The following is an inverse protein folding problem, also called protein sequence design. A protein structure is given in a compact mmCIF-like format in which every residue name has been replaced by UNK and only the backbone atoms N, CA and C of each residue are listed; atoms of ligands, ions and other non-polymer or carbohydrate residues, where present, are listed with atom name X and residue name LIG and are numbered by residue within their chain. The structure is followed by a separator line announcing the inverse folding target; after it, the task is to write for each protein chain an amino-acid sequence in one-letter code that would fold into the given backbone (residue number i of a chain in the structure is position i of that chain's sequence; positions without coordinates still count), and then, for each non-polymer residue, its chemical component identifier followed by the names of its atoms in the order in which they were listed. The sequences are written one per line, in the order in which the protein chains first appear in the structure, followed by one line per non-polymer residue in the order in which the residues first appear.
data_IF_758590399448
#
_entry.id   IF_758590399448
#
_cell.length_a   1.000
_cell.length_b   1.000
_cell.length_c   1.000
_cell.angle_alpha   90.00
_cell.angle_beta   90.00
_cell.angle_gamma   90.00
#
_symmetry.space_group_name_H-M   'P 1'
#
loop_
_entity.id
_entity.type
_entity.pdbx_description
1 polymer ?
#
# COMPACT_ATOMS: atom_id res chain seq x y z
N UNK A 1 15.36 16.00 11.99
CA UNK A 1 15.19 16.27 10.51
C UNK A 1 13.84 15.55 9.85
N UNK A 2 13.57 16.60 8.72
CA UNK A 2 12.63 15.86 8.07
C UNK A 2 12.80 15.19 6.76
N UNK A 3 12.15 13.59 7.05
CA UNK A 3 12.18 12.43 6.12
C UNK A 3 10.68 12.42 5.19
N UNK A 4 11.46 11.87 3.96
CA UNK A 4 9.86 11.74 3.05
C UNK A 4 10.09 10.25 2.40
N UNK A 5 9.63 9.67 2.85
CA UNK A 5 9.18 8.26 1.83
C UNK A 5 8.46 8.34 0.64
N UNK A 6 8.88 7.96 -0.41
CA UNK A 6 8.27 7.87 -2.04
C UNK A 6 7.33 6.62 -1.98
N UNK A 7 6.34 6.00 -2.06
CA UNK A 7 5.55 5.55 -2.53
C UNK A 7 6.03 4.83 -3.79
N UNK A 8 6.15 3.22 -4.19
CA UNK A 8 6.55 2.80 -5.28
C UNK A 8 6.00 3.33 -6.89
N UNK A 9 4.44 3.87 -6.40
CA UNK A 9 3.72 4.10 -7.09
C UNK A 9 4.46 5.91 -7.75
N UNK A 10 4.73 6.52 -7.06
CA UNK A 10 5.02 8.16 -6.95
C UNK A 10 6.74 7.79 -7.69
N UNK A 11 7.54 7.07 -7.24
CA UNK A 11 8.40 6.73 -7.87
C UNK A 11 8.47 6.41 -9.26
N UNK A 12 7.60 5.37 -9.70
CA UNK A 12 6.83 5.35 -11.07
C UNK A 12 6.80 6.16 -12.08
N UNK A 13 5.63 7.05 -11.27
CA UNK A 13 5.34 8.09 -11.72
C UNK A 13 6.19 9.57 -12.47
N UNK A 14 7.45 9.51 -11.76
CA UNK A 14 9.08 10.19 -11.67
C UNK A 14 9.93 9.03 -12.60
N UNK A 15 9.06 8.01 -13.27
CA UNK A 15 10.63 7.03 -13.54
C UNK A 15 11.72 7.76 -14.59
N UNK A 16 11.55 8.79 -15.02
CA UNK A 16 12.48 9.79 -15.70
C UNK A 16 13.28 10.78 -15.31
N UNK A 17 12.43 11.32 -14.42
CA UNK A 17 12.95 12.69 -13.62
C UNK A 17 13.07 12.89 -11.74
N UNK A 18 13.00 10.67 -12.07
CA UNK A 18 12.88 11.05 -9.80
C UNK A 18 14.05 11.69 -9.74
N UNK A 19 15.55 11.88 -9.98
CA UNK A 19 17.10 12.80 -9.61
C UNK A 19 16.10 13.97 -9.21
N UNK A 20 15.48 14.46 -10.49
CA UNK A 20 15.13 15.90 -10.73
C UNK A 20 14.11 15.97 -9.31
N UNK A 21 12.91 15.49 -9.10
CA UNK A 21 12.11 15.30 -7.89
C UNK A 21 12.37 14.76 -6.07
N UNK A 22 13.53 14.26 -6.31
CA UNK A 22 14.61 14.40 -5.34
C UNK A 22 15.05 15.25 -4.55
N UNK A 23 16.22 15.55 -5.81
CA UNK A 23 16.69 17.01 -5.91
C UNK A 23 15.74 18.09 -5.15
N UNK A 24 14.80 18.64 -5.53
CA UNK A 24 13.53 19.38 -5.29
C UNK A 24 13.18 18.73 -4.08
N UNK A 25 12.42 17.77 -3.59
CA UNK A 25 12.75 17.50 -2.19
C UNK A 25 13.12 18.20 -0.99
N UNK A 26 14.79 17.71 -1.22
CA UNK A 26 15.88 18.24 -0.85
C UNK A 26 16.59 19.26 -0.60
N UNK A 27 16.20 20.36 -1.73
CA UNK A 27 15.72 21.76 -1.80
C UNK A 27 14.92 22.31 -0.95
N UNK A 28 13.89 21.26 -0.92
CA UNK A 28 12.83 22.03 0.47
C UNK A 28 13.05 21.12 1.83
N UNK A 29 14.33 21.08 1.93
CA UNK A 29 14.39 20.35 3.72
C UNK A 29 14.22 19.14 3.38
N UNK A 30 13.89 18.23 2.84
CA UNK A 30 13.48 16.53 3.05
C UNK A 30 15.08 15.60 2.64
N UNK A 31 15.09 14.87 3.30
CA UNK A 31 15.52 13.78 3.23
C UNK A 31 15.10 12.49 2.95
N UNK A 32 14.97 12.54 1.25
CA UNK A 32 14.15 11.18 0.82
C UNK A 32 14.97 9.75 1.22
N UNK A 33 14.13 8.95 1.74
CA UNK A 33 14.50 7.54 2.60
C UNK A 33 13.84 6.29 1.69
N UNK A 34 14.45 5.40 1.48
CA UNK A 34 14.25 4.20 1.15
C UNK A 34 14.46 2.67 2.03
N UNK A 35 14.09 1.87 1.51
CA UNK A 35 13.90 0.73 2.47
C UNK A 35 12.66 -0.31 1.69
N UNK A 36 14.36 -1.58 1.32
CA UNK A 36 13.76 -2.95 0.56
C UNK A 36 13.14 -4.15 1.72
N UNK A 37 13.17 -5.06 1.22
CA UNK A 37 12.30 -6.32 1.84
C UNK A 37 11.05 -6.40 2.50
N UNK A 38 10.17 -4.92 2.42
CA UNK A 38 9.06 -4.49 2.90
C UNK A 38 7.80 -5.58 1.97
N UNK A 39 8.21 -5.42 0.63
CA UNK A 39 7.29 -6.40 0.01
C UNK A 39 7.62 -7.85 0.43
N UNK A 40 9.01 -8.73 0.40
CA UNK A 40 8.94 -9.89 0.36
C UNK A 40 8.44 -10.65 1.68
N UNK A 41 8.89 -9.46 3.01
CA UNK A 41 8.07 -9.61 4.36
C UNK A 41 6.60 -9.86 4.21
N UNK A 42 5.73 -8.83 3.91
CA UNK A 42 4.58 -8.97 3.86
C UNK A 42 4.25 -10.11 2.64
N UNK A 43 4.59 -10.68 1.57
CA UNK A 43 4.27 -11.57 1.07
C UNK A 43 4.65 -13.01 1.81
N UNK A 44 6.04 -12.83 2.62
CA UNK A 44 5.95 -14.39 3.27
C UNK A 44 4.92 -14.23 4.70
N UNK A 45 4.03 -13.58 4.70
CA UNK A 45 3.98 -13.08 5.81
C UNK A 45 1.88 -14.36 5.42
N UNK A 46 1.74 -13.37 3.96
CA UNK A 46 0.74 -14.41 3.19
C UNK A 46 0.98 -15.89 3.11
N UNK A 47 2.34 -16.18 2.45
CA UNK A 47 2.64 -17.60 2.01
C UNK A 47 2.72 -18.26 3.22
N UNK A 48 2.82 -17.70 4.30
CA UNK A 48 2.42 -18.94 5.52
C UNK A 48 0.87 -19.10 6.08
N UNK A 49 0.38 -18.14 5.87
CA UNK A 49 -1.57 -17.97 6.16
C UNK A 49 -1.93 -18.83 5.08
N UNK A 50 -1.56 -18.75 3.90
CA UNK A 50 -2.32 -19.39 2.70
C UNK A 50 -1.73 -21.01 2.87
N UNK A 51 -0.57 -21.62 3.35
CA UNK A 51 -0.15 -22.56 3.51
C UNK A 51 -0.81 -23.46 4.39
N UNK A 52 -1.17 -22.62 5.59
CA UNK A 52 -2.20 -23.31 6.74
C UNK A 52 -3.42 -23.28 6.98
N UNK A 53 -3.84 -22.18 6.15
CA UNK A 53 -5.42 -22.19 6.37
C UNK A 53 -5.97 -23.62 5.56
N UNK A 54 -7.24 -23.27 6.11
CA UNK A 54 -8.04 -24.99 5.37
C UNK A 54 -8.93 -23.89 4.60
N UNK A 55 -9.49 -22.64 5.09
CA UNK A 55 -10.43 -21.85 4.27
C UNK A 55 -9.75 -21.02 3.08
N UNK A 56 -10.20 -20.25 2.32
CA UNK A 56 -9.74 -19.23 1.21
C UNK A 56 -9.45 -18.19 1.71
N UNK A 57 -8.19 -17.83 1.59
CA UNK A 57 -7.48 -16.31 2.14
C UNK A 57 -7.46 -15.11 1.50
N UNK A 58 -8.00 -14.36 2.26
CA UNK A 58 -8.44 -12.90 1.24
C UNK A 58 -7.17 -12.11 1.50
N UNK A 59 -6.70 -11.42 0.37
CA UNK A 59 -5.99 -10.46 0.09
C UNK A 59 -6.00 -9.05 1.20
N UNK A 60 -5.13 -8.92 2.28
CA UNK A 60 -5.80 -7.88 2.82
C UNK A 60 -4.86 -6.03 2.62
N UNK A 61 -4.33 -6.08 1.33
CA UNK A 61 -3.22 -5.26 1.03
C UNK A 61 -3.92 -4.17 0.67
N UNK A 62 -5.61 -4.30 0.39
CA UNK A 62 -6.25 -2.86 -0.67
C UNK A 62 -7.19 -2.79 0.33
N UNK A 63 -7.28 -1.61 1.56
CA UNK A 63 -8.08 -1.64 3.13
C UNK A 63 -9.62 -1.37 1.91
N UNK A 64 -9.68 -0.36 0.78
CA UNK A 64 -10.94 -0.39 0.16
C UNK A 64 -11.63 -2.08 -0.33
N UNK A 65 -11.11 -2.79 -0.97
CA UNK A 65 -11.52 -4.21 -1.40
C UNK A 65 -11.64 -5.11 -0.18
N UNK A 66 -10.82 -4.97 1.07
CA UNK A 66 -11.78 -5.47 2.38
C UNK A 66 -12.31 -5.36 2.39
N UNK A 67 -12.54 -3.21 3.05
CA UNK A 67 -14.00 -3.06 3.44
C UNK A 67 -15.22 -3.44 2.52
N UNK A 68 -15.16 -3.49 1.78
CA UNK A 68 -15.83 -3.86 0.81
C UNK A 68 -16.60 -5.83 0.76
N UNK A 69 -15.48 -6.28 1.26
CA UNK A 69 -15.55 -7.85 1.27
C UNK A 69 -16.63 -7.94 2.40
N UNK A 70 -15.76 -7.60 3.52
CA UNK A 70 -16.54 -7.69 4.35
C UNK A 70 -17.79 -7.15 5.10
N UNK A 71 -18.51 -6.22 4.22
CA UNK A 71 -19.85 -5.92 4.29
C UNK A 71 -20.65 -6.81 4.08
N UNK A 72 -20.20 -8.00 2.47
CA UNK A 72 -21.10 -8.32 1.71
C UNK A 72 -20.93 -10.11 1.90
N UNK A 73 -19.91 -10.28 2.60
CA UNK A 73 -19.48 -11.87 2.79
C UNK A 73 -19.87 -12.43 4.18
N UNK A 74 -20.05 -13.56 4.33
CA UNK A 74 -20.15 -14.62 5.85
C UNK A 74 -18.48 -14.77 5.78
N UNK A 75 -18.27 -14.34 6.78
CA UNK A 75 -16.85 -13.80 7.50
C UNK A 75 -15.97 -15.01 8.00
N UNK A 76 -16.94 -16.03 8.47
CA UNK A 76 -16.61 -17.08 9.00
C UNK A 76 -16.33 -18.39 8.28
N UNK A 77 -16.28 -18.13 6.57
CA UNK A 77 -15.91 -18.90 5.30
C UNK A 77 -14.86 -18.43 5.09
N UNK A 78 -14.05 -17.51 5.47
CA UNK A 78 -12.86 -16.81 4.73
C UNK A 78 -12.09 -16.84 5.90
N UNK A 79 -10.30 -17.08 5.59
CA UNK A 79 -9.53 -16.47 6.63
C UNK A 79 -9.02 -15.28 6.09
N UNK A 80 -9.37 -14.10 7.19
CA UNK A 80 -9.34 -12.65 6.86
C UNK A 80 -7.65 -12.16 7.61
N UNK A 81 -6.68 -12.28 6.89
CA UNK A 81 -5.92 -12.47 7.64
C UNK A 81 -5.18 -10.88 8.20
N UNK A 82 -4.91 -11.13 9.57
CA UNK A 82 -4.33 -9.70 10.08
C UNK A 82 -3.03 -9.49 9.51
N UNK A 83 -2.48 -9.48 8.54
CA UNK A 83 -1.74 -8.47 7.61
C UNK A 83 -1.79 -7.49 7.44
N UNK A 84 -0.69 -6.84 7.87
CA UNK A 84 -0.85 -5.19 7.36
C UNK A 84 -0.27 -5.22 5.67
N UNK A 85 -1.31 -3.81 5.03
CA UNK A 85 -0.76 -3.70 3.94
C UNK A 85 0.93 -3.55 3.80
N UNK A 86 1.49 -3.18 2.89
CA UNK A 86 3.12 -3.07 2.56
C UNK A 86 3.64 -1.77 2.76
N UNK A 87 2.77 -0.61 2.72
CA UNK A 87 2.52 0.74 3.05
C UNK A 87 2.91 0.91 4.76
N UNK A 88 1.93 0.75 5.41
CA UNK A 88 2.24 0.18 6.67
C UNK A 88 3.28 -0.59 7.68
N UNK A 89 3.66 -2.07 6.88
CA UNK A 89 4.59 -2.39 7.39
C UNK A 89 5.87 -1.89 7.06
N UNK A 90 6.09 -0.76 5.92
CA UNK A 90 6.92 0.32 5.59
C UNK A 90 7.04 0.82 6.70
N UNK A 91 5.81 1.86 7.25
CA UNK A 91 6.17 2.99 7.74
C UNK A 91 6.30 2.38 9.09
N UNK A 92 6.36 1.10 9.56
CA UNK A 92 6.68 0.99 11.41
C UNK A 92 8.68 0.73 11.16
N UNK A 93 8.61 0.28 10.36
CA UNK A 93 10.27 0.11 9.93
C UNK A 93 10.87 1.69 9.73
N UNK A 94 10.39 2.59 8.57
CA UNK A 94 10.97 3.67 8.91
C UNK A 94 10.65 4.49 10.07
N UNK A 95 9.72 4.83 10.78
CA UNK A 95 9.71 5.64 11.83
C UNK A 95 10.53 4.72 12.83
N UNK A 96 10.68 3.29 13.17
CA UNK A 96 11.56 2.99 14.49
C UNK A 96 13.33 3.35 13.88
N UNK A 97 13.41 3.01 12.20
CA UNK A 97 14.61 3.36 11.84
C UNK A 97 15.27 4.80 11.69
N UNK A 98 14.25 5.92 11.47
CA UNK A 98 14.52 7.10 11.39
C UNK A 98 14.38 8.11 12.41
N UNK A 99 12.92 7.96 13.30
CA UNK A 99 12.54 9.21 14.47
C UNK A 99 12.95 8.57 15.59
N UNK A 100 14.16 9.47 16.06
CA UNK A 100 15.04 9.52 17.20
C UNK A 100 14.76 10.10 17.96
N UNK A 101 14.49 11.33 17.76
CA UNK A 101 13.93 12.78 18.43
C UNK A 101 12.80 13.07 18.20
N UNK A 102 11.49 12.55 18.61
CA UNK A 102 9.92 13.05 18.29
C UNK A 102 9.57 14.34 18.77
N UNK A 103 10.51 15.48 18.87
CA UNK A 103 10.56 16.90 18.89
C UNK A 103 11.33 17.14 17.60
N UNK A 104 12.50 16.31 16.67
CA UNK A 104 12.84 16.84 15.94
C UNK A 104 13.04 16.11 14.88
N UNK A 105 12.78 15.07 14.47
CA UNK A 105 12.33 14.08 13.48
C UNK A 105 10.94 14.29 12.98
N UNK A 106 10.49 14.37 11.76
CA UNK A 106 9.28 14.18 11.29
C UNK A 106 9.57 12.90 9.92
N UNK A 107 8.58 12.36 9.84
CA UNK A 107 8.42 11.17 8.75
C UNK A 107 7.53 11.14 8.01
N UNK A 108 7.19 11.68 6.58
CA UNK A 108 6.33 11.58 5.50
C UNK A 108 6.21 10.54 5.23
N UNK A 109 5.41 9.62 4.97
CA UNK A 109 4.87 8.47 4.24
C UNK A 109 4.29 8.47 3.40
N UNK A 110 4.35 8.84 1.71
CA UNK A 110 3.54 9.20 0.77
C UNK A 110 2.56 7.69 0.47
N UNK A 111 1.47 8.24 -0.35
CA UNK A 111 0.44 6.68 -0.68
C UNK A 111 -0.25 7.14 -1.96
N UNK A 112 -0.61 6.28 -2.97
CA UNK A 112 -1.70 6.55 -3.89
C UNK A 112 -3.30 6.57 -3.50
N UNK A 113 -3.16 6.31 -2.47
CA UNK A 113 -4.89 5.94 -2.05
C UNK A 113 -4.62 6.68 -0.99
N UNK A 114 -6.41 7.67 -0.91
CA UNK A 114 -7.03 7.90 0.62
C UNK A 114 -7.23 6.51 1.45
N UNK A 115 -7.36 5.97 1.07
CA UNK A 115 -8.29 4.71 2.11
C UNK A 115 -7.04 3.75 3.23
N UNK A 116 -5.85 3.90 2.29
CA UNK A 116 -4.65 3.70 3.00
C UNK A 116 -4.02 4.87 3.55
N UNK A 117 -3.90 5.69 3.29
CA UNK A 117 -3.71 7.03 4.06
C UNK A 117 -4.62 7.17 5.44
N UNK A 118 -5.70 6.95 5.47
CA UNK A 118 -6.80 7.18 6.93
C UNK A 118 -6.53 5.55 7.66
N UNK A 119 -6.07 4.83 6.73
CA UNK A 119 -5.57 3.32 7.61
C UNK A 119 -3.85 3.96 8.62
N UNK A 120 -3.15 4.24 8.06
CA UNK A 120 -1.46 4.62 8.62
C UNK A 120 -2.41 5.90 9.23
N UNK A 121 -3.02 6.78 9.43
CA UNK A 121 -3.60 7.92 10.33
C UNK A 121 -4.17 7.04 11.74
N UNK A 122 -4.90 6.22 11.18
CA UNK A 122 -5.61 5.16 12.47
C UNK A 122 -4.38 4.51 13.03
N UNK A 123 -3.85 3.83 12.51
CA UNK A 123 -2.69 3.18 13.13
C UNK A 123 -1.51 3.55 13.71
N UNK A 124 -1.27 5.09 13.48
CA UNK A 124 -0.25 5.72 14.00
C UNK A 124 -0.79 6.48 15.03
N UNK A 125 -1.86 7.11 15.28
CA UNK A 125 -2.66 7.94 16.07
C UNK A 125 -1.75 8.52 16.97
N UNK A 126 -1.49 7.92 18.08
CA UNK A 126 -0.61 7.70 19.32
C UNK A 126 1.17 8.16 18.78
N UNK A 127 1.81 8.42 17.79
CA UNK A 127 2.71 8.31 17.25
C UNK A 127 3.44 9.50 16.81
N UNK A 128 3.93 10.32 17.53
CA UNK A 128 4.34 11.25 17.03
C UNK A 128 5.32 11.67 15.93
N UNK A 129 5.81 12.05 14.97
CA UNK A 129 6.48 12.87 14.36
C UNK A 129 6.25 11.41 13.05
N UNK A 130 5.63 11.00 12.84
CA UNK A 130 5.15 10.39 11.73
C UNK A 130 4.02 10.78 11.00
N UNK A 131 3.68 11.36 9.21
CA UNK A 131 2.25 11.89 9.23
C UNK A 131 2.24 10.81 7.52
N UNK A 132 1.00 10.89 7.54
CA UNK A 132 0.61 10.27 6.20
C UNK A 132 -0.34 11.38 5.10
N UNK A 133 0.66 10.88 3.70
CA UNK A 133 -0.45 11.97 2.74
C UNK A 133 -0.43 11.42 1.77
N UNK A 134 -1.66 11.46 0.47
CA UNK A 134 -1.40 10.94 -0.43
C UNK A 134 -0.05 12.09 -1.51
N UNK A 135 0.05 11.16 -2.49
CA UNK A 135 0.79 12.49 -3.33
C UNK A 135 0.12 13.29 -3.79
N UNK A 136 -0.59 13.70 -4.37
CA UNK A 136 -1.41 14.70 -4.55
C UNK A 136 -1.68 15.96 -3.56
N UNK A 137 -1.50 15.26 -2.24
CA UNK A 137 -1.47 16.64 -1.22
C UNK A 137 -0.28 16.42 -0.67
N UNK A 138 0.93 15.79 -1.56
CA UNK A 138 2.91 16.44 -1.03
C UNK A 138 2.62 17.45 -2.04
N UNK A 139 2.10 16.99 -3.36
CA UNK A 139 2.58 18.06 -4.48
C UNK A 139 1.57 19.70 -4.15
N UNK A 140 0.36 19.42 -3.75
CA UNK A 140 0.00 20.81 -3.11
C UNK A 140 0.74 21.59 -2.20
N UNK A 141 1.38 20.80 -1.38
CA UNK A 141 1.91 21.32 0.23
C UNK A 141 2.94 21.55 -0.19
N UNK A 142 4.11 21.49 -1.19
CA UNK A 142 5.17 21.27 -1.50
C UNK A 142 4.90 22.03 -2.93
N UNK A 143 3.84 22.64 -3.43
CA UNK A 143 4.44 23.26 -4.71
C UNK A 143 5.26 22.26 -5.84
N UNK A 144 4.90 21.16 -6.11
CA UNK A 144 5.46 20.06 -7.16
C UNK A 144 4.69 19.49 -8.18
N UNK A 145 5.32 19.73 -9.34
CA UNK A 145 4.29 19.53 -10.69
C UNK A 145 4.08 18.29 -10.27
N UNK A 146 2.39 17.65 -11.00
CA UNK A 146 1.91 16.07 -10.66
C UNK A 146 2.36 15.55 -11.92
N UNK A 147 3.42 14.34 -12.11
CA UNK A 147 3.60 13.74 -12.92
C UNK A 147 2.01 12.78 -13.81
N UNK A 148 2.28 12.68 -14.66
CA UNK A 148 1.06 11.69 -15.28
C UNK A 148 1.03 10.11 -14.28
N UNK A 149 0.00 9.66 -14.54
CA UNK A 149 -0.13 8.44 -13.52
C UNK A 149 0.82 7.18 -14.77
N UNK A 150 1.27 6.33 -13.89
CA UNK A 150 1.90 5.20 -14.28
C UNK A 150 1.16 4.55 -15.32
N UNK A 151 1.50 4.01 -16.35
CA UNK A 151 0.43 2.84 -16.89
C UNK A 151 0.24 1.16 -16.38
N UNK A 152 1.66 0.94 -15.53
CA UNK A 152 1.28 -0.48 -14.52
C UNK A 152 1.19 -0.05 -13.52
N UNK A 153 0.65 -0.48 -12.39
CA UNK A 153 1.24 -0.57 -10.76
C UNK A 153 2.59 -1.46 -10.75
N UNK A 154 3.03 -0.57 -9.83
CA UNK A 154 4.54 -1.50 -9.52
C UNK A 154 4.25 -2.63 -9.06
N UNK A 155 2.66 -3.39 -7.99
CA UNK A 155 2.27 -3.87 -7.45
C UNK A 155 1.48 -4.26 -7.39
N UNK A 156 0.91 -4.44 -8.92
CA UNK A 156 -0.33 -5.31 -9.45
C UNK A 156 -0.77 -6.97 -9.33
N UNK A 157 -1.84 -6.86 -9.97
CA UNK A 157 -2.30 -9.04 -9.58
C UNK A 157 -1.23 -9.57 -9.97
N UNK A 158 -1.15 -10.33 -9.77
CA UNK A 158 -0.13 -11.77 -9.58
C UNK A 158 0.72 -11.93 -8.67
N UNK A 159 0.36 -11.05 -7.75
CA UNK A 159 1.78 -11.09 -6.35
C UNK A 159 1.56 -12.80 -5.89
N UNK A 160 0.05 -13.65 -5.94
CA UNK A 160 0.36 -14.74 -4.92
C UNK A 160 0.47 -15.86 -6.03
N UNK A 161 1.08 -15.34 -7.38
CA UNK A 161 0.82 -16.66 -8.70
C UNK A 161 2.07 -17.57 -8.36
N UNK A 162 3.15 -17.22 -7.50
CA UNK A 162 4.39 -17.62 -6.97
C UNK A 162 4.06 -18.49 -5.71
N UNK A 163 3.16 -18.34 -4.77
CA UNK A 163 2.66 -18.84 -3.60
C UNK A 163 1.56 -20.27 -4.22
N UNK A 164 0.22 -19.99 -4.66
CA UNK A 164 -0.70 -20.99 -5.33
C UNK A 164 -1.00 -20.88 -6.45
N UNK A 165 -1.23 -22.33 -7.21
CA UNK A 165 -1.44 -22.04 -8.67
C UNK A 165 -3.32 -21.72 -8.61
N UNK A 166 -3.79 -21.71 -7.73
CA UNK A 166 -5.41 -21.78 -7.29
C UNK A 166 -5.47 -20.31 -6.85
N UNK A 167 -5.75 -19.27 -7.52
CA UNK A 167 -5.47 -17.73 -7.61
C UNK A 167 -6.66 -17.30 -8.05
N UNK A 168 -7.86 -16.82 -7.23
CA UNK A 168 -8.35 -15.61 -7.92
C UNK A 168 -8.21 -14.03 -8.02
N UNK A 169 -8.22 -13.69 -9.03
CA UNK A 169 -7.20 -12.40 -9.50
C UNK A 169 -8.98 -11.48 -9.35
N UNK A 170 -8.95 -10.26 -8.90
CA UNK A 170 -9.89 -8.92 -8.64
C UNK A 170 -9.33 -7.96 -8.64
N UNK A 171 -9.58 -6.92 -9.82
CA UNK A 171 -9.27 -5.61 -9.95
C UNK A 171 -10.69 -4.92 -10.73
N UNK A 172 -10.73 -3.95 -9.96
CA UNK A 172 -11.77 -2.15 -10.60
C UNK A 172 -12.98 -2.94 -9.68
N UNK A 173 -13.72 -1.48 -9.45
CA UNK A 173 -14.90 -2.08 -8.34
C UNK A 173 -16.12 -2.52 -9.06
N UNK A 174 -16.27 -2.05 -10.51
CA UNK A 174 -17.26 -3.34 -11.18
C UNK A 174 -17.13 -4.78 -10.90
N UNK A 175 -16.19 -5.49 -10.46
CA UNK A 175 -15.45 -6.62 -10.68
C UNK A 175 -16.13 -7.26 -8.99
N UNK A 176 -16.10 -6.34 -7.60
CA UNK A 176 -16.83 -6.43 -6.32
C UNK A 176 -18.16 -6.86 -6.81
N UNK A 177 -18.69 -7.99 -6.59
CA UNK A 177 -19.86 -8.87 -6.54
C UNK A 177 -19.51 -10.20 -5.68
N UNK A 178 -20.42 -10.51 -4.64
CA UNK A 178 -20.62 -11.84 -4.14
C UNK A 178 -20.27 -13.14 -4.77
N UNK A 179 -21.06 -12.94 -6.25
CA UNK A 179 -21.01 -13.83 -7.19
C UNK A 179 -19.34 -14.35 -7.36
N UNK A 180 -18.45 -13.60 -7.20
CA UNK A 180 -17.13 -13.45 -7.66
C UNK A 180 -16.22 -14.10 -6.26
N UNK A 181 -16.83 -14.17 -5.38
CA UNK A 181 -15.75 -14.62 -4.26
C UNK A 181 -16.51 -16.20 -3.70
N UNK A 182 -15.94 -16.60 -4.09
CA UNK A 182 -16.27 -18.13 -4.11
C UNK A 182 -14.84 -19.15 -3.21
N UNK A 183 -15.53 -19.80 -2.45
CA UNK A 183 -14.63 -20.48 -1.37
C UNK A 183 -14.08 -21.92 -2.16
N UNK A 184 -13.55 -21.89 -3.25
CA UNK A 184 -13.15 -22.62 -4.12
C UNK A 184 -11.17 -22.24 -4.16
N UNK A 185 -11.28 -21.24 -3.76
CA UNK A 185 -9.43 -20.80 -4.23
C UNK A 185 -8.62 -20.76 -3.35
N UNK A 186 -7.49 -20.87 -2.81
CA UNK A 186 -6.61 -20.61 -2.05
C UNK A 186 -6.58 -19.49 -1.36
N UNK A 187 -6.56 -18.69 -2.42
CA UNK A 187 -6.68 -17.07 -1.98
C UNK A 187 -7.12 -16.19 -2.80
N UNK A 188 -7.67 -15.16 -2.35
CA UNK A 188 -8.51 -13.93 -3.46
C UNK A 188 -7.76 -12.93 -3.54
N UNK A 189 -6.91 -12.29 -4.50
CA UNK A 189 -6.06 -11.37 -4.48
C UNK A 189 -7.07 -10.44 -5.19
N UNK A 190 -7.08 -9.08 -4.29
CA UNK A 190 -8.09 -8.07 -4.30
C UNK A 190 -7.70 -7.15 -4.52
N UNK A 191 -7.80 -5.76 -5.42
CA UNK A 191 -7.19 -4.75 -6.15
C UNK A 191 -8.43 -3.86 -6.46
N UNK A 192 -8.97 -3.25 -5.69
CA UNK A 192 -10.42 -2.03 -5.76
C UNK A 192 -9.88 -1.11 -7.03
N UNK A 193 -8.96 -0.62 -7.23
CA UNK A 193 -8.67 0.22 -8.37
C UNK A 193 -8.66 -0.83 -9.27
N UNK A 194 -9.17 -0.48 -10.76
CA UNK A 194 -8.34 -1.46 -11.97
C UNK A 194 -7.09 -1.16 -12.45
N UNK A 195 -6.46 -2.62 -12.37
CA UNK A 195 -5.01 -2.36 -12.74
C UNK A 195 -4.03 -2.05 -10.98
N UNK A 196 -4.73 -1.88 -10.45
CA UNK A 196 -3.88 -1.51 -9.10
C UNK A 196 -3.57 -0.18 -8.59
N UNK A 197 -2.85 -0.13 -7.80
CA UNK A 197 -2.59 1.38 -7.26
C UNK A 197 -2.27 2.46 -8.24
N UNK A 198 -1.70 2.29 -9.18
CA UNK A 198 -1.47 3.44 -10.25
C UNK A 198 -2.56 4.35 -10.90
N UNK A 199 -4.00 3.71 -10.38
CA UNK A 199 -5.07 4.53 -10.55
C UNK A 199 -6.31 4.76 -9.35
N UNK A 200 -4.77 4.85 -8.10
CA UNK A 200 -5.62 5.13 -6.76
C UNK A 200 -6.36 6.78 -7.10
N UNK A 201 -7.17 7.55 -5.97
CA UNK A 201 -7.78 8.36 -6.22
C UNK A 201 -6.41 9.71 -5.17
N UNK A 202 -5.17 9.14 -4.57
CA UNK A 202 -3.94 9.84 -4.08
C UNK A 202 -3.25 10.26 -4.78
N UNK A 203 -3.18 9.67 -6.52
CA UNK A 203 -2.00 10.24 -7.58
C UNK A 203 -2.84 11.13 -8.66
#
# INVERSE_FOLDING_TARGET
MNYIWMNPVVERMYKKDLDELKNNLSKKGFQVVSVGGQLEQVKNKFRNEIMNSKNTVLDTRCPVAVDYVIKNIDKDKYNIPKIEPILIHTARYLYEFYIKDIKKDKLIITTPCKALKKLGEDIFKNKPGIEFYTWLEVCDKLNIEVASKCNLSPIPLGFFRDISENVLEISGENKFNESFLKEEYDVIEMLYCLGGCNNGDGV
#
